data_IF_952731107057
#
_entry.id   IF_952731107057
#
_cell.length_a   1.000
_cell.length_b   1.000
_cell.length_c   1.000
_cell.angle_alpha   90.00
_cell.angle_beta   90.00
_cell.angle_gamma   90.00
#
_symmetry.space_group_name_H-M   'P 1'
#
loop_
_entity.id
_entity.type
_entity.pdbx_description
1 polymer ?
#
# COMPACT_ATOMS: atom_id res chain seq x y z
N UNK A 1 3.99 -11.04 -30.63
CA UNK A 1 3.34 -10.03 -29.89
C UNK A 1 3.06 -10.52 -28.62
N UNK A 2 3.02 -10.03 -27.66
CA UNK A 2 2.66 -9.94 -26.08
C UNK A 2 2.16 -9.05 -25.25
N UNK A 3 1.39 -9.75 -24.68
CA UNK A 3 0.23 -8.71 -23.84
C UNK A 3 0.86 -9.05 -22.24
N UNK A 4 1.19 -8.10 -21.69
CA UNK A 4 1.82 -7.88 -20.35
C UNK A 4 0.64 -7.19 -19.22
N UNK A 5 0.23 -7.69 -17.78
CA UNK A 5 -0.68 -6.81 -16.94
C UNK A 5 0.14 -6.67 -16.10
N UNK A 6 0.91 -5.51 -15.75
CA UNK A 6 2.24 -4.53 -14.67
C UNK A 6 1.08 -4.40 -13.65
N UNK A 7 1.02 -4.98 -12.23
CA UNK A 7 0.29 -4.48 -11.44
C UNK A 7 1.22 -4.45 -9.94
N UNK A 8 0.60 -3.61 -8.94
CA UNK A 8 0.88 -3.80 -7.34
C UNK A 8 2.03 -5.22 -7.32
N UNK A 9 2.75 -5.37 -6.81
CA UNK A 9 4.23 -6.36 -6.86
C UNK A 9 5.10 -6.45 -7.44
N UNK A 10 4.96 -6.06 -8.64
CA UNK A 10 6.06 -6.00 -10.15
C UNK A 10 7.40 -5.41 -9.03
N UNK A 11 7.03 -4.11 -8.34
CA UNK A 11 8.19 -3.49 -6.86
C UNK A 11 8.84 -4.59 -6.60
N UNK A 12 8.17 -5.80 -5.54
CA UNK A 12 8.59 -6.80 -4.85
C UNK A 12 9.34 -7.79 -6.79
N UNK A 13 8.96 -7.94 -7.53
CA UNK A 13 9.67 -8.47 -8.25
C UNK A 13 11.60 -8.13 -9.17
N UNK A 14 11.39 -6.38 -8.35
CA UNK A 14 12.47 -5.60 -8.87
C UNK A 14 13.52 -5.73 -7.63
N UNK A 15 12.55 -6.01 -6.58
CA UNK A 15 13.54 -6.24 -5.36
C UNK A 15 13.43 -5.11 -4.22
N UNK A 16 12.57 -4.21 -4.71
CA UNK A 16 12.34 -2.92 -3.88
C UNK A 16 12.04 -3.27 -2.54
N UNK A 17 11.90 -2.55 -1.25
CA UNK A 17 11.69 -2.62 0.09
C UNK A 17 10.43 -2.25 0.36
N UNK A 18 9.39 -2.90 -0.39
CA UNK A 18 7.86 -2.45 -0.63
C UNK A 18 7.22 -3.49 0.33
N UNK A 19 7.51 -4.37 1.19
CA UNK A 19 6.76 -5.12 2.06
C UNK A 19 5.99 -4.20 2.62
N UNK A 20 4.89 -5.11 3.31
CA UNK A 20 4.49 -4.34 4.53
C UNK A 20 5.22 -3.71 6.17
N UNK A 21 5.93 -5.36 5.46
CA UNK A 21 6.86 -5.13 7.43
C UNK A 21 7.84 -4.05 6.19
N UNK A 22 8.75 -3.81 5.39
CA UNK A 22 9.53 -2.77 5.09
C UNK A 22 8.77 -0.96 5.55
N UNK A 23 7.66 -1.15 5.10
CA UNK A 23 6.85 0.10 5.61
C UNK A 23 6.95 0.26 7.03
N UNK A 24 6.32 -0.72 8.05
CA UNK A 24 6.43 -1.24 9.56
C UNK A 24 7.63 -0.61 9.84
N UNK A 25 8.67 -1.20 9.50
CA UNK A 25 10.57 -0.38 10.29
C UNK A 25 10.18 0.65 9.83
N UNK A 26 9.73 1.44 8.25
CA UNK A 26 9.73 2.57 8.58
C UNK A 26 9.16 3.88 9.80
N UNK A 27 7.84 3.44 9.87
CA UNK A 27 6.86 3.78 10.74
C UNK A 27 7.36 3.81 11.88
N UNK A 28 8.21 2.31 12.43
CA UNK A 28 8.33 2.52 13.57
C UNK A 28 9.98 3.05 13.65
N UNK A 29 10.73 3.46 12.85
CA UNK A 29 11.40 4.43 12.81
C UNK A 29 11.33 6.61 13.15
N UNK A 30 10.35 6.53 11.75
CA UNK A 30 10.41 7.97 11.78
C UNK A 30 8.92 8.28 12.49
N UNK A 31 8.08 7.38 12.63
CA UNK A 31 6.57 7.89 13.18
C UNK A 31 6.34 7.07 13.80
N UNK A 32 6.97 6.88 15.40
CA UNK A 32 6.60 5.50 16.72
C UNK A 32 5.57 5.53 17.42
N UNK A 33 4.51 6.54 17.19
CA UNK A 33 3.62 6.64 17.82
C UNK A 33 2.36 6.08 16.70
N UNK A 34 2.59 6.55 15.17
CA UNK A 34 1.67 5.93 14.59
C UNK A 34 1.93 4.26 14.32
N UNK A 35 3.56 3.94 14.08
CA UNK A 35 3.60 2.65 14.21
C UNK A 35 3.03 1.82 15.12
N UNK A 36 2.83 2.31 16.65
CA UNK A 36 2.22 1.92 17.60
C UNK A 36 0.87 1.54 17.40
N UNK A 37 -0.18 2.69 17.19
CA UNK A 37 -1.34 2.58 16.83
C UNK A 37 -1.67 1.78 15.99
N UNK A 38 -0.95 1.44 14.96
CA UNK A 38 -0.80 0.49 13.47
C UNK A 38 -1.01 -0.65 14.11
N UNK A 39 0.43 -1.19 14.63
CA UNK A 39 0.18 -2.38 15.22
C UNK A 39 -0.77 -2.77 16.19
N UNK A 40 -1.82 -2.20 17.17
CA UNK A 40 -2.66 -2.16 17.93
C UNK A 40 -3.49 -2.51 17.17
N UNK A 41 -4.17 -1.86 15.93
CA UNK A 41 -5.10 -2.03 15.37
C UNK A 41 -4.94 -3.52 14.25
N UNK A 42 -4.26 -3.61 14.03
CA UNK A 42 -3.49 -5.14 13.27
C UNK A 42 -3.91 -6.11 14.39
N UNK A 43 -3.12 -6.28 15.35
CA UNK A 43 -3.45 -7.08 16.49
C UNK A 43 -4.95 -7.02 16.68
N UNK A 44 -5.62 -6.18 16.79
CA UNK A 44 -7.18 -6.04 17.54
C UNK A 44 -8.04 -6.63 16.27
N UNK A 45 -7.95 -6.20 14.53
CA UNK A 45 -8.83 -6.32 13.88
C UNK A 45 -8.70 -7.63 13.14
N UNK A 46 -7.07 -7.94 12.88
CA UNK A 46 -6.37 -8.61 11.81
C UNK A 46 -7.20 -10.34 11.74
N UNK A 47 -7.82 -10.56 10.78
CA UNK A 47 -8.24 -12.14 10.66
C UNK A 47 -7.44 -13.28 11.16
N UNK A 48 -5.73 -12.98 10.61
CA UNK A 48 -5.10 -13.97 10.47
C UNK A 48 -3.64 -13.85 12.04
N UNK A 49 -4.37 -13.00 12.21
CA UNK A 49 -3.63 -12.57 13.74
C UNK A 49 -2.37 -12.17 13.46
N UNK A 50 -1.97 -11.41 13.63
CA UNK A 50 -1.14 -10.53 12.96
C UNK A 50 -0.08 -10.67 14.06
N UNK A 51 1.13 -11.01 14.20
CA UNK A 51 2.27 -11.20 15.22
C UNK A 51 3.59 -10.00 14.14
N UNK A 52 3.77 -9.29 15.39
CA UNK A 52 5.00 -9.09 14.80
C UNK A 52 6.34 -9.02 14.70
N UNK A 53 6.10 -10.84 15.29
CA UNK A 53 7.25 -11.39 14.74
C UNK A 53 7.70 -12.19 13.44
N UNK A 54 6.16 -11.96 12.94
CA UNK A 54 6.22 -12.69 11.51
C UNK A 54 6.27 -12.43 10.05
N UNK A 55 6.89 -12.17 9.59
CA UNK A 55 6.73 -11.64 8.50
C UNK A 55 6.03 -12.54 7.38
N UNK A 56 4.76 -12.35 7.41
CA UNK A 56 4.13 -12.84 6.30
C UNK A 56 3.60 -11.84 5.27
N UNK A 57 3.73 -12.23 3.95
CA UNK A 57 3.54 -11.67 2.70
C UNK A 57 2.28 -11.02 2.37
N UNK A 58 0.90 -11.32 3.14
CA UNK A 58 -0.34 -10.92 2.86
C UNK A 58 -0.74 -10.10 3.50
N UNK A 59 -0.26 -9.10 4.52
CA UNK A 59 -0.27 -8.11 5.42
C UNK A 59 -0.87 -6.77 4.64
N UNK A 60 -0.22 -6.43 3.49
CA UNK A 60 -0.66 -5.11 2.82
C UNK A 60 -2.65 -5.62 2.78
N UNK A 61 -3.07 -6.95 2.31
CA UNK A 61 -4.48 -7.58 1.76
C UNK A 61 -5.12 -6.92 3.20
N UNK A 62 -4.83 -7.48 4.16
CA UNK A 62 -5.73 -7.02 5.35
C UNK A 62 -5.72 -5.75 5.64
N UNK A 63 -4.28 -5.12 5.54
CA UNK A 63 -4.06 -3.95 6.07
C UNK A 63 -4.86 -3.08 5.35
N UNK A 64 -5.29 -3.17 3.62
CA UNK A 64 -6.38 -2.25 3.03
C UNK A 64 -7.69 -3.01 3.17
N UNK A 65 -7.88 -4.29 3.44
CA UNK A 65 -9.13 -4.67 3.65
C UNK A 65 -9.87 -3.77 5.14
N UNK A 66 -9.12 -3.85 5.82
CA UNK A 66 -9.04 -3.03 7.30
C UNK A 66 -9.46 -1.18 7.08
N UNK A 67 -8.86 -0.53 6.42
CA UNK A 67 -8.72 0.52 5.95
C UNK A 67 -9.81 0.77 4.92
N UNK A 68 -10.52 -0.28 4.21
CA UNK A 68 -11.76 -0.49 3.57
C UNK A 68 -12.88 -0.41 4.65
N UNK A 69 -12.95 -1.21 5.59
CA UNK A 69 -13.86 -1.59 6.88
C UNK A 69 -13.94 -0.48 7.44
N UNK A 70 -13.49 0.13 7.63
CA UNK A 70 -13.39 1.51 9.07
C UNK A 70 -14.67 1.90 9.68
N UNK A 71 -15.48 2.22 8.21
CA UNK A 71 -17.38 2.71 8.89
C UNK A 71 -17.95 1.50 8.81
N UNK A 72 -17.50 0.21 8.83
CA UNK A 72 -18.01 -0.71 9.60
C UNK A 72 -17.77 -1.53 10.69
N UNK A 73 -16.39 -1.14 10.97
CA UNK A 73 -15.59 -0.98 12.23
C UNK A 73 -16.39 -0.15 13.29
N UNK A 74 -16.57 0.78 13.15
CA UNK A 74 -17.03 1.96 13.91
C UNK A 74 -18.15 1.70 14.18
N UNK A 75 -19.68 1.53 12.79
CA UNK A 75 -20.54 0.85 13.05
C UNK A 75 -20.37 0.00 14.34
N UNK A 76 -19.95 -1.23 14.25
CA UNK A 76 -20.04 -2.34 14.83
C UNK A 76 -19.26 -2.28 16.45
N UNK A 77 -18.94 -1.37 16.88
CA UNK A 77 -18.20 -1.13 17.92
C UNK A 77 -18.85 0.19 18.56
N UNK A 78 -19.17 1.43 18.02
CA UNK A 78 -20.68 1.97 18.30
C UNK A 78 -22.05 0.94 18.64
N UNK A 79 -21.84 0.04 19.71
CA UNK A 79 -23.28 -0.45 19.81
C UNK A 79 -24.36 0.37 20.12
N UNK A 80 -25.09 1.09 18.76
CA UNK A 80 -25.81 1.07 18.57
C UNK A 80 -26.94 0.38 19.29
N UNK A 81 -27.39 0.36 20.26
CA UNK A 81 -28.42 0.03 21.36
C UNK A 81 -29.84 0.57 20.18
N UNK A 82 -30.42 -0.45 19.66
CA UNK A 82 -31.31 -0.45 18.62
C UNK A 82 -32.65 -0.15 19.22
N UNK A 83 -32.75 -0.25 20.62
CA UNK A 83 -34.06 -0.14 21.07
C UNK A 83 -33.77 1.25 21.88
N UNK A 84 -32.79 2.34 21.54
CA UNK A 84 -32.80 3.67 22.02
C UNK A 84 -33.12 4.52 21.07
N UNK A 85 -33.78 5.98 21.31
CA UNK A 85 -33.95 7.12 20.04
C UNK A 85 -32.46 7.93 19.83
N UNK A 86 -31.69 7.72 21.16
CA UNK A 86 -30.33 8.24 20.57
C UNK A 86 -29.49 7.32 19.67
N UNK A 87 -28.68 7.70 18.80
CA UNK A 87 -27.49 7.29 17.86
C UNK A 87 -26.27 6.79 18.79
N UNK A 88 -25.82 7.20 19.89
CA UNK A 88 -24.84 6.96 21.16
C UNK A 88 -24.63 7.65 22.28
N UNK A 89 -24.22 7.08 23.22
CA UNK A 89 -23.84 8.18 24.35
C UNK A 89 -22.49 7.92 25.08
N UNK A 90 -21.56 6.56 24.21
CA UNK A 90 -20.43 6.20 24.64
C UNK A 90 -19.36 7.14 24.60
N UNK A 91 -18.20 7.09 24.82
CA UNK A 91 -16.64 7.53 24.07
C UNK A 91 -16.46 7.10 22.81
N UNK A 92 -15.70 7.35 21.89
CA UNK A 92 -15.92 7.12 20.41
C UNK A 92 -14.33 5.78 20.96
N UNK A 93 -14.81 4.65 20.34
CA UNK A 93 -13.43 4.14 19.99
C UNK A 93 -12.24 4.09 19.97
N UNK A 94 -11.37 5.00 20.38
CA UNK A 94 -9.75 5.41 20.33
C UNK A 94 -8.85 4.86 19.36
N UNK A 95 -9.36 3.60 18.85
CA UNK A 95 -8.19 2.79 18.26
C UNK A 95 -9.06 3.17 16.65
N UNK A 96 -10.55 3.20 16.33
CA UNK A 96 -10.87 3.39 15.31
C UNK A 96 -10.71 4.49 14.97
N UNK A 97 -10.61 5.61 15.71
CA UNK A 97 -10.35 7.24 15.81
C UNK A 97 -8.89 7.36 15.58
N UNK A 98 -7.75 6.44 15.71
CA UNK A 98 -6.42 6.09 15.17
C UNK A 98 -6.22 6.06 13.76
N UNK A 99 -7.01 5.24 13.59
CA UNK A 99 -7.18 4.05 12.05
C UNK A 99 -7.67 5.25 11.14
N UNK A 100 -9.11 5.91 11.56
CA UNK A 100 -9.47 7.18 10.80
C UNK A 100 -8.91 8.06 10.45
N UNK A 101 -7.45 8.54 11.41
CA UNK A 101 -7.00 9.45 11.71
C UNK A 101 -5.44 9.47 10.49
N UNK A 102 -5.13 7.86 10.95
CA UNK A 102 -4.07 7.25 9.32
C UNK A 102 -4.75 7.32 8.48
N UNK A 103 -6.21 6.67 7.98
CA UNK A 103 -6.30 7.02 6.86
C UNK A 103 -6.91 8.29 5.90
N UNK A 104 -6.64 9.16 7.02
CA UNK A 104 -6.77 10.74 6.22
C UNK A 104 -5.41 11.49 6.26
N UNK A 105 -4.61 10.67 6.93
CA UNK A 105 -3.42 11.47 7.16
C UNK A 105 -1.73 10.41 6.50
N UNK A 106 -2.42 9.56 5.72
CA UNK A 106 -2.12 7.99 5.07
C UNK A 106 -0.51 9.05 4.01
N UNK A 107 -0.79 10.21 3.63
CA UNK A 107 0.02 10.72 2.43
C UNK A 107 1.11 11.12 3.72
N UNK A 108 1.16 11.51 4.23
CA UNK A 108 2.00 12.07 5.65
C UNK A 108 3.28 11.07 5.50
N UNK A 109 2.94 9.94 5.83
CA UNK A 109 3.45 8.46 6.14
C UNK A 109 3.90 7.92 4.91
N UNK A 110 3.19 7.57 3.68
CA UNK A 110 3.61 6.89 2.28
C UNK A 110 4.22 7.67 1.44
N UNK A 111 4.20 9.13 1.59
CA UNK A 111 5.03 9.85 0.27
C UNK A 111 6.53 10.05 1.16
N UNK A 112 6.70 10.27 1.80
CA UNK A 112 8.12 10.21 2.50
C UNK A 112 8.58 8.91 2.70
N UNK A 113 8.22 7.68 2.72
CA UNK A 113 8.33 6.24 2.32
C UNK A 113 8.90 6.33 1.32
N UNK A 114 7.88 6.95 0.29
CA UNK A 114 8.33 6.30 -1.07
C UNK A 114 9.26 7.05 -1.34
N UNK A 115 9.62 8.50 -1.03
CA UNK A 115 10.86 9.16 -1.62
C UNK A 115 11.89 8.82 -0.93
N UNK A 116 12.02 8.15 0.06
CA UNK A 116 13.22 7.26 0.53
C UNK A 116 13.56 6.16 -0.32
N UNK A 117 12.88 5.30 -0.65
CA UNK A 117 12.69 4.36 -1.78
C UNK A 117 13.31 4.56 -2.70
N UNK A 118 12.98 6.15 -3.44
CA UNK A 118 13.08 6.00 -4.64
C UNK A 118 15.00 7.02 -4.95
N UNK A 119 14.91 7.78 -3.95
CA UNK A 119 16.16 8.54 -3.81
C UNK A 119 17.32 7.14 -3.81
N UNK A 120 17.08 5.99 -2.72
CA UNK A 120 17.83 5.13 -2.39
C UNK A 120 17.88 3.40 -3.14
N UNK A 121 17.21 3.16 -3.74
CA UNK A 121 17.01 2.13 -4.25
C UNK A 121 17.16 2.28 -6.22
N UNK A 122 15.90 2.87 -6.73
CA UNK A 122 15.67 2.98 -7.81
C UNK A 122 16.86 3.29 -8.83
N UNK A 123 17.83 4.16 -8.70
CA UNK A 123 18.96 4.47 -9.38
C UNK A 123 20.29 2.84 -9.34
N UNK A 124 19.87 2.25 -8.01
CA UNK A 124 20.73 0.83 -8.35
C UNK A 124 20.35 -0.15 -9.26
N UNK A 125 19.03 -0.43 -9.77
CA UNK A 125 18.35 -1.54 -9.90
C UNK A 125 18.71 -1.44 -11.67
N UNK A 126 19.31 -2.48 -11.78
CA UNK A 126 19.44 -3.03 -13.03
C UNK A 126 18.11 -4.17 -13.42
N UNK A 127 17.80 -3.50 -15.30
CA UNK A 127 16.89 -4.67 -15.68
C UNK A 127 16.84 -6.05 -15.17
N UNK A 128 15.90 -6.64 -14.93
CA UNK A 128 15.45 -8.36 -14.53
C UNK A 128 15.27 -8.59 -16.08
N UNK A 129 16.79 -9.17 -16.32
CA UNK A 129 17.29 -10.21 -17.51
C UNK A 129 15.54 -11.41 -17.83
N UNK A 130 15.51 -11.71 -17.12
CA UNK A 130 14.14 -12.50 -17.31
C UNK A 130 12.97 -11.89 -18.03
N UNK A 131 12.61 -10.88 -16.73
CA UNK A 131 11.46 -9.81 -17.76
C UNK A 131 12.23 -9.13 -19.03
N UNK A 132 12.91 -8.58 -19.08
CA UNK A 132 13.74 -8.13 -20.47
C UNK A 132 13.82 -9.02 -21.63
N UNK A 133 14.01 -10.54 -20.99
CA UNK A 133 14.06 -11.71 -22.30
C UNK A 133 12.54 -12.07 -22.90
N UNK A 134 11.54 -11.60 -21.78
CA UNK A 134 10.20 -11.43 -22.39
C UNK A 134 9.81 -10.45 -23.39
N UNK A 135 10.03 -9.33 -22.87
CA UNK A 135 9.99 -8.34 -23.86
C UNK A 135 10.17 -8.28 -24.69
N UNK A 136 8.92 -8.22 -26.12
CA UNK A 136 9.20 -7.61 -27.55
C UNK A 136 9.00 -6.60 -28.03
N UNK A 137 9.55 -5.81 -29.13
CA UNK A 137 9.25 -4.69 -29.96
C UNK A 137 7.83 -4.26 -29.58
N UNK A 138 6.88 -5.71 -30.56
CA UNK A 138 5.78 -5.52 -30.49
C UNK A 138 4.44 -5.41 -28.95
N UNK A 139 5.11 -5.94 -28.10
CA UNK A 139 4.60 -5.90 -27.01
C UNK A 139 4.02 -4.99 -26.45
N UNK A 140 2.37 -4.86 -25.47
CA UNK A 140 1.81 -4.42 -25.19
C UNK A 140 1.50 -4.31 -23.97
N UNK A 141 1.57 -3.30 -22.90
CA UNK A 141 1.38 -2.72 -21.33
C UNK A 141 0.16 -2.10 -20.84
N UNK A 142 -0.38 -3.16 -20.15
CA UNK A 142 -1.45 -2.90 -19.19
C UNK A 142 -1.30 -2.09 -18.14
N UNK A 143 -0.64 -0.94 -17.29
CA UNK A 143 0.46 -0.94 -16.34
C UNK A 143 -0.86 -0.40 -15.18
N UNK A 144 -0.31 -0.54 -13.34
CA UNK A 144 -1.39 -0.11 -12.72
C UNK A 144 -0.04 0.84 -11.85
N UNK A 145 0.10 1.87 -12.28
CA UNK A 145 1.12 3.38 -11.79
C UNK A 145 2.56 2.39 -11.92
N UNK A 146 3.05 1.89 -13.05
CA UNK A 146 4.53 1.12 -13.62
C UNK A 146 5.11 2.12 -14.54
N UNK A 147 4.48 3.07 -14.98
CA UNK A 147 5.07 3.83 -16.69
C UNK A 147 6.04 4.18 -15.94
N UNK A 148 6.88 4.87 -15.11
CA UNK A 148 8.10 5.23 -15.90
C UNK A 148 9.20 4.50 -15.17
N UNK A 149 8.72 3.22 -14.27
CA UNK A 149 9.39 1.95 -14.49
C UNK A 149 9.73 1.57 -15.46
N UNK A 150 9.15 1.23 -16.59
CA UNK A 150 8.63 0.31 -17.63
C UNK A 150 9.49 1.25 -18.72
N UNK A 151 9.40 2.95 -18.55
CA UNK A 151 10.38 3.93 -19.35
C UNK A 151 11.90 3.73 -18.81
N UNK A 152 12.53 3.90 -17.41
CA UNK A 152 13.73 4.34 -17.17
C UNK A 152 14.22 3.13 -17.38
N UNK A 153 13.60 1.81 -16.54
CA UNK A 153 14.41 0.40 -16.42
C UNK A 153 14.48 -0.10 -17.80
N UNK A 154 13.25 0.03 -18.62
CA UNK A 154 13.23 -1.21 -19.38
C UNK A 154 13.31 -0.97 -20.84
N UNK A 155 13.51 1.05 -20.95
CA UNK A 155 13.36 1.31 -22.19
C UNK A 155 12.41 1.32 -23.10
N UNK A 156 11.05 1.87 -22.15
CA UNK A 156 9.78 1.37 -22.99
C UNK A 156 8.88 2.29 -23.05
N UNK A 157 8.40 2.66 -24.52
CA UNK A 157 7.93 3.94 -24.97
C UNK A 157 6.26 3.58 -24.32
N UNK A 158 5.63 3.28 -23.22
CA UNK A 158 4.20 3.46 -22.95
C UNK A 158 3.51 4.81 -23.16
N UNK A 159 4.23 5.63 -23.73
CA UNK A 159 3.21 6.87 -24.39
C UNK A 159 2.32 6.62 -25.35
N UNK A 160 2.49 5.46 -26.01
CA UNK A 160 1.91 4.70 -27.26
C UNK A 160 0.52 3.89 -26.61
N UNK A 161 0.87 3.26 -25.14
CA UNK A 161 -0.20 1.90 -25.57
C UNK A 161 -0.85 1.95 -23.69
N UNK A 162 -2.26 1.93 -24.13
CA UNK A 162 -3.13 2.39 -22.94
C UNK A 162 -2.55 2.11 -21.28
N UNK A 163 -2.39 3.43 -20.66
CA UNK A 163 -2.82 3.46 -19.27
C UNK A 163 -3.91 3.30 -18.91
N UNK A 164 -4.48 2.28 -18.03
CA UNK A 164 -6.05 2.73 -17.64
C UNK A 164 -6.50 3.09 -16.26
N UNK A 165 -5.18 3.02 -15.23
CA UNK A 165 -5.48 4.09 -14.05
C UNK A 165 -4.03 4.82 -14.19
N UNK A 166 -4.12 6.28 -14.56
CA UNK A 166 -3.12 7.67 -13.89
C UNK A 166 -3.41 7.75 -12.34
N UNK A 167 -3.24 6.70 -11.35
CA UNK A 167 -3.05 7.33 -10.23
C UNK A 167 -1.83 8.17 -10.01
N UNK A 168 -2.11 9.38 -10.63
CA UNK A 168 -0.97 10.61 -9.93
C UNK A 168 -0.40 10.90 -8.90
N UNK A 169 0.93 9.52 -9.18
CA UNK A 169 1.94 9.92 -8.10
C UNK A 169 2.75 10.76 -7.78
N UNK A 170 3.47 11.18 -9.16
CA UNK A 170 4.15 12.08 -9.29
C UNK A 170 4.41 13.21 -10.16
N UNK A 171 3.16 13.89 -9.73
CA UNK A 171 3.19 15.02 -10.53
C UNK A 171 4.42 16.23 -9.32
N UNK A 172 5.06 16.93 -9.65
CA UNK A 172 6.04 17.75 -8.94
C UNK A 172 5.79 18.42 -7.72
#
# INVERSE_FOLDING_TARGET
MRFFIVGNGFDLYHRLPTKYIDFIHFLEKDFPDVYVGLCNLMMKYSLTHFDRNIVEDNYWSEFEEMLGSIEVLELAEEHRDWSTTRDYSGKPNSEILKMLEFGVKSNLYILPWMKNINKKEIPKHEKNKKIEALIQKDSEFLNFNYSQTLEIIYNIDVTKKSSIFTVLLLEN
#
